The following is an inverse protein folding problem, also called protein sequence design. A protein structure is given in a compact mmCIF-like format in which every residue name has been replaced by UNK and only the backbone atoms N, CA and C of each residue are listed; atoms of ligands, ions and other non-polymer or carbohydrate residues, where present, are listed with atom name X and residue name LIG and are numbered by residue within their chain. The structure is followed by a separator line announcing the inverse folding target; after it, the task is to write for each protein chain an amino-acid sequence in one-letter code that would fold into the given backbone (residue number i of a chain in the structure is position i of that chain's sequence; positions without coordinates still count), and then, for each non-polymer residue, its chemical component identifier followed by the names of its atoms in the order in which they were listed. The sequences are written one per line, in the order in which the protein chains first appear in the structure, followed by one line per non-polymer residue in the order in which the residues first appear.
data_IF_640097347323
#
_entry.id   IF_640097347323
#
_cell.length_a   1.000
_cell.length_b   1.000
_cell.length_c   1.000
_cell.angle_alpha   90.00
_cell.angle_beta   90.00
_cell.angle_gamma   90.00
#
_symmetry.space_group_name_H-M   'P 1'
#
loop_
_entity.id
_entity.type
_entity.pdbx_description
1 polymer ?
#
# COMPACT_ATOMS: atom_id res chain seq x y z
N UNK A 1 -10.19 -16.64 -57.02
CA UNK A 1 -10.18 -17.62 -56.00
C UNK A 1 -9.88 -16.24 -54.82
N UNK A 2 -10.33 -15.81 -54.29
CA UNK A 2 -9.90 -14.65 -53.34
C UNK A 2 -9.66 -14.98 -52.10
N UNK A 3 -8.10 -15.18 -51.20
CA UNK A 3 -8.27 -14.88 -49.53
C UNK A 3 -8.71 -14.02 -48.92
N UNK A 4 -9.65 -14.41 -47.75
CA UNK A 4 -9.97 -13.20 -46.90
C UNK A 4 -9.34 -13.59 -45.81
N UNK A 5 -8.49 -12.70 -45.18
CA UNK A 5 -7.63 -12.83 -44.18
C UNK A 5 -8.53 -12.33 -42.86
N UNK A 6 -9.35 -12.85 -42.03
CA UNK A 6 -10.28 -12.68 -41.05
C UNK A 6 -8.67 -12.24 -39.76
N UNK A 7 -8.60 -11.12 -39.89
CA UNK A 7 -7.75 -10.98 -38.29
C UNK A 7 -8.52 -10.65 -36.99
N UNK A 8 -8.91 -11.55 -36.46
CA UNK A 8 -8.82 -11.76 -34.99
C UNK A 8 -8.32 -10.86 -34.24
N UNK A 9 -8.97 -9.76 -33.86
CA UNK A 9 -8.49 -8.88 -32.67
C UNK A 9 -8.96 -9.52 -31.60
N UNK A 10 -7.00 -9.60 -30.73
CA UNK A 10 -6.88 -10.33 -29.29
C UNK A 10 -7.53 -8.96 -28.40
N UNK A 11 -9.13 -8.93 -28.15
CA UNK A 11 -9.18 -7.93 -26.91
C UNK A 11 -8.38 -8.33 -25.63
N UNK A 12 -7.72 -7.67 -25.34
CA UNK A 12 -6.88 -7.99 -24.14
C UNK A 12 -8.27 -8.17 -22.84
N UNK A 13 -7.71 -9.00 -22.02
CA UNK A 13 -8.30 -9.15 -21.22
C UNK A 13 -8.49 -8.12 -20.27
N UNK A 14 -9.08 -6.66 -19.95
CA UNK A 14 -9.18 -6.02 -18.87
C UNK A 14 -9.46 -7.06 -17.25
N UNK A 15 -8.32 -6.85 -16.88
CA UNK A 15 -8.51 -7.41 -15.44
C UNK A 15 -9.31 -6.42 -14.64
N UNK A 16 -10.64 -6.80 -14.34
CA UNK A 16 -11.35 -5.62 -13.66
C UNK A 16 -10.83 -6.39 -11.92
N UNK A 17 -10.16 -5.19 -11.64
CA UNK A 17 -9.74 -5.27 -10.28
C UNK A 17 -11.14 -5.55 -9.23
N UNK A 18 -10.95 -6.21 -8.10
CA UNK A 18 -12.03 -6.95 -7.08
C UNK A 18 -11.81 -5.31 -6.22
N UNK A 19 -12.99 -5.24 -5.34
CA UNK A 19 -13.07 -4.14 -4.86
C UNK A 19 -11.67 -3.67 -4.01
N UNK A 20 -11.20 -5.11 -2.99
CA UNK A 20 -10.15 -5.18 -2.09
C UNK A 20 -8.91 -5.34 -2.85
N UNK A 21 -8.86 -5.45 -4.19
CA UNK A 21 -7.20 -4.99 -5.14
C UNK A 21 -7.49 -3.67 -5.15
N UNK A 22 -8.36 -2.79 -6.03
CA UNK A 22 -8.29 -1.51 -6.01
C UNK A 22 -7.99 -0.74 -4.62
N UNK A 23 -8.28 -1.24 -3.66
CA UNK A 23 -8.13 -0.36 -2.11
C UNK A 23 -6.81 -1.07 -1.91
N UNK A 24 -6.26 -2.44 -2.16
CA UNK A 24 -4.83 -2.25 -2.07
C UNK A 24 -4.24 -1.45 -2.52
N UNK A 25 -4.44 -1.28 -4.16
CA UNK A 25 -3.76 -0.49 -4.73
C UNK A 25 -3.78 1.29 -4.64
N UNK A 26 -4.83 1.74 -4.07
CA UNK A 26 -4.59 3.17 -3.36
C UNK A 26 -4.06 3.36 -2.09
N UNK A 27 -4.00 1.97 -1.37
CA UNK A 27 -2.95 2.41 -0.29
C UNK A 27 -1.51 1.99 -0.58
N UNK A 28 -1.40 1.19 -1.53
CA UNK A 28 -0.24 1.23 -2.03
C UNK A 28 0.62 2.51 -2.86
N UNK A 29 -0.53 3.19 -3.46
CA UNK A 29 -0.35 4.65 -4.10
C UNK A 29 0.31 5.85 -2.57
N UNK A 30 -1.05 5.76 -2.06
CA UNK A 30 -0.41 6.68 -1.06
C UNK A 30 0.80 5.72 -0.29
N UNK A 31 1.42 5.33 0.16
CA UNK A 31 2.84 4.79 0.61
C UNK A 31 3.74 4.97 0.00
N UNK A 32 3.59 4.69 -1.47
CA UNK A 32 4.36 5.00 -2.08
C UNK A 32 5.13 6.91 -2.28
N UNK A 33 3.78 7.24 -2.42
CA UNK A 33 4.33 8.84 -2.46
C UNK A 33 4.54 9.45 -1.09
N UNK A 34 4.90 8.82 -0.26
CA UNK A 34 5.29 9.31 1.44
C UNK A 34 6.61 8.76 1.36
N UNK A 35 7.64 9.70 1.34
CA UNK A 35 8.47 9.40 1.76
C UNK A 35 9.81 8.79 2.95
N UNK A 36 9.28 7.50 3.02
CA UNK A 36 9.62 6.95 4.28
C UNK A 36 11.34 6.66 4.69
N UNK A 37 12.66 7.23 3.64
CA UNK A 37 13.71 6.90 4.24
C UNK A 37 14.09 6.81 5.58
N UNK A 38 15.10 6.70 6.06
CA UNK A 38 15.95 7.19 7.56
C UNK A 38 16.01 8.62 8.03
N UNK A 39 16.16 9.52 7.26
CA UNK A 39 16.11 10.74 6.96
C UNK A 39 14.93 11.44 7.34
N UNK A 40 14.05 11.13 6.24
CA UNK A 40 12.63 11.34 6.35
C UNK A 40 11.95 10.89 7.94
N UNK A 41 11.73 9.79 7.51
CA UNK A 41 11.14 9.10 8.97
C UNK A 41 9.53 8.76 8.96
N UNK A 42 9.00 7.57 9.34
CA UNK A 42 7.82 6.62 9.26
C UNK A 42 6.89 7.57 9.47
N UNK A 43 6.72 8.61 10.23
CA UNK A 43 5.60 8.82 11.29
C UNK A 43 4.26 9.48 9.82
N UNK A 44 4.66 10.12 8.80
CA UNK A 44 3.78 10.35 8.28
C UNK A 44 2.94 8.87 7.50
N UNK A 45 3.53 7.95 7.38
CA UNK A 45 2.97 6.72 6.94
C UNK A 45 2.20 6.19 8.04
N UNK A 46 2.77 5.88 8.67
CA UNK A 46 1.66 5.55 10.26
C UNK A 46 0.44 6.32 10.48
N UNK A 47 0.67 7.51 10.23
CA UNK A 47 -1.13 8.15 10.35
C UNK A 47 -1.61 8.31 9.38
N UNK A 48 -1.09 7.99 8.20
CA UNK A 48 -1.96 7.65 6.70
C UNK A 48 -2.66 6.58 6.93
N UNK A 49 -1.63 5.19 7.82
CA UNK A 49 -2.28 3.87 7.59
C UNK A 49 -3.02 3.66 9.01
N UNK A 50 -3.43 4.82 10.06
CA UNK A 50 -3.83 4.94 11.19
C UNK A 50 -5.18 5.50 10.55
N UNK A 51 -5.72 6.58 9.98
CA UNK A 51 -6.33 7.10 9.51
C UNK A 51 -7.44 6.36 8.30
N UNK A 52 -6.59 5.30 7.74
CA UNK A 52 -7.93 4.54 6.64
C UNK A 52 -7.89 3.31 8.06
N UNK A 53 -7.28 3.03 9.01
CA UNK A 53 -7.73 1.83 10.14
C UNK A 53 -9.04 2.47 11.09
N UNK A 54 -9.25 4.01 11.25
CA UNK A 54 -10.12 4.41 11.89
C UNK A 54 -11.25 4.85 11.12
N UNK A 55 -11.16 5.46 9.20
CA UNK A 55 -11.97 5.37 8.24
C UNK A 55 -12.80 4.17 8.13
N UNK A 56 -12.11 2.88 8.92
CA UNK A 56 -12.90 1.19 8.31
C UNK A 56 -13.31 1.20 9.54
N UNK A 57 -13.56 1.87 10.94
CA UNK A 57 -13.92 1.60 11.85
C UNK A 57 -13.71 0.54 13.22
N UNK A 58 -12.10 0.41 12.90
CA UNK A 58 -11.66 0.25 13.83
C UNK A 58 -11.36 1.52 15.22
N UNK A 59 -11.55 0.49 16.52
CA UNK A 59 -11.67 1.96 17.78
C UNK A 59 -10.95 2.56 17.51
N UNK A 60 -10.97 3.52 18.34
CA UNK A 60 -9.61 4.72 18.46
C UNK A 60 -8.40 3.93 19.52
N UNK A 61 -9.20 3.62 20.71
CA UNK A 61 -8.43 2.69 21.47
C UNK A 61 -7.52 1.54 21.05
N UNK A 62 -7.72 0.97 19.88
CA UNK A 62 -7.12 0.05 19.61
C UNK A 62 -6.07 0.38 18.68
N UNK A 63 -5.93 1.67 17.96
CA UNK A 63 -4.95 1.88 16.72
C UNK A 63 -3.99 3.24 17.67
N UNK A 64 -2.88 2.53 17.68
CA UNK A 64 -1.80 3.39 18.58
C UNK A 64 -0.70 3.76 17.32
N UNK A 65 -0.18 4.65 17.29
CA UNK A 65 0.91 5.35 16.79
C UNK A 65 1.92 5.45 17.84
N UNK A 66 3.14 4.61 17.72
CA UNK A 66 4.08 4.76 18.97
C UNK A 66 5.52 4.83 18.31
N UNK A 67 6.32 4.80 18.99
CA UNK A 67 7.43 4.75 18.50
C UNK A 67 9.01 5.94 19.40
N UNK A 68 10.48 5.92 19.33
CA UNK A 68 11.38 6.03 20.38
C UNK A 68 11.15 7.64 19.59
N UNK A 69 10.57 8.24 18.66
CA UNK A 69 10.59 9.68 18.64
C UNK A 69 9.61 9.87 17.63
N UNK A 70 9.52 11.60 17.38
CA UNK A 70 8.94 11.90 16.55
C UNK A 70 8.58 11.76 15.45
N UNK A 71 10.22 11.30 14.68
CA UNK A 71 9.85 11.07 13.19
C UNK A 71 10.06 9.56 13.04
N UNK A 72 10.10 8.30 14.11
CA UNK A 72 10.26 7.42 13.86
C UNK A 72 8.91 6.34 14.60
N UNK A 73 7.61 7.08 13.95
CA UNK A 73 6.65 6.24 14.20
C UNK A 73 5.89 4.95 14.15
N UNK A 74 5.78 4.23 14.69
CA UNK A 74 4.87 2.68 14.17
C UNK A 74 3.69 3.21 14.19
N UNK A 75 2.96 1.98 13.73
CA UNK A 75 1.59 1.48 13.73
C UNK A 75 0.90 0.51 14.40
N UNK A 76 0.34 0.46 15.82
CA UNK A 76 -0.05 -0.97 16.20
C UNK A 76 -1.28 -0.87 16.26
N UNK A 77 -2.47 -1.74 15.37
CA UNK A 77 -4.07 -1.68 15.06
C UNK A 77 -4.03 -3.04 15.55
N UNK A 78 -5.45 -3.02 16.59
CA UNK A 78 -5.95 -4.64 16.99
C UNK A 78 -7.58 -4.68 16.15
N UNK A 79 -7.19 -5.73 15.41
CA UNK A 79 -8.86 -6.16 15.14
C UNK A 79 -9.30 -6.98 16.16
N UNK A 80 -10.57 -6.62 16.80
CA UNK A 80 -10.75 -7.89 18.28
C UNK A 80 -11.57 -8.99 17.42
N UNK A 81 -11.11 -9.96 17.47
CA UNK A 81 -11.73 -11.29 17.30
C UNK A 81 -13.07 -11.68 17.79
N UNK A 82 -13.45 -12.47 17.08
CA UNK A 82 -15.31 -12.60 17.18
C UNK A 82 -15.53 -13.89 18.65
N UNK A 83 -14.43 -14.61 18.68
CA UNK A 83 -14.19 -16.06 19.36
C UNK A 83 -12.83 -15.72 20.17
N UNK A 84 -12.90 -15.46 21.34
CA UNK A 84 -12.01 -14.84 21.81
C UNK A 84 -11.03 -16.18 22.51
N UNK A 85 -11.93 -17.33 22.40
CA UNK A 85 -11.17 -18.71 22.72
C UNK A 85 -10.03 -19.02 21.48
N UNK A 86 -10.00 -18.70 20.84
CA UNK A 86 -9.00 -18.65 19.38
C UNK A 86 -7.49 -18.14 19.74
N UNK A 87 -6.42 -18.67 19.51
CA UNK A 87 -5.00 -17.85 19.48
C UNK A 87 -5.42 -16.60 18.28
N UNK A 88 -4.77 -16.01 18.90
CA UNK A 88 -4.43 -14.70 18.08
C UNK A 88 -3.26 -14.64 16.77
N UNK A 89 -3.82 -13.96 16.07
CA UNK A 89 -2.68 -13.75 14.70
C UNK A 89 -1.72 -12.33 15.01
N UNK A 90 -0.63 -12.47 14.68
CA UNK A 90 0.20 -11.15 14.67
C UNK A 90 0.57 -11.06 13.37
N UNK A 91 0.14 -9.98 12.45
CA UNK A 91 0.43 -9.35 11.22
C UNK A 91 1.97 -8.25 11.12
N UNK A 92 3.40 -8.36 10.99
CA UNK A 92 3.94 -7.74 10.86
C UNK A 92 4.69 -7.34 9.90
N UNK A 93 5.09 -5.68 9.62
CA UNK A 93 5.66 -5.86 8.11
C UNK A 93 6.16 -4.06 8.67
N UNK A 94 6.78 -3.91 7.32
CA UNK A 94 7.63 -2.25 8.11
C UNK A 94 7.38 -1.36 7.10
N UNK A 95 7.74 -0.06 7.29
CA UNK A 95 7.50 0.87 6.57
C UNK A 95 8.46 1.46 6.32
N UNK A 96 9.41 1.55 6.38
CA UNK A 96 10.72 2.73 6.22
C UNK A 96 11.22 1.48 5.02
N UNK A 97 11.69 2.67 4.16
CA UNK A 97 12.45 2.26 2.90
C UNK A 97 14.11 2.35 3.03
N UNK A 98 14.69 1.82 2.09
CA UNK A 98 16.03 2.32 1.45
C UNK A 98 16.25 4.10 0.75
N UNK A 99 17.07 4.50 0.89
CA UNK A 99 17.50 5.79 0.12
C UNK A 99 17.24 5.80 -1.38
N UNK A 100 16.00 6.49 -2.13
CA UNK A 100 15.53 6.77 -3.41
C UNK A 100 15.84 7.46 -4.11
N UNK A 101 17.92 8.30 -4.34
CA UNK A 101 18.12 9.26 -5.12
C UNK A 101 18.08 9.31 -6.73
N UNK A 102 16.95 10.33 -6.84
CA UNK A 102 16.82 10.46 -8.20
C UNK A 102 17.63 10.12 -9.49
N UNK A 103 19.14 10.66 -8.89
CA UNK A 103 19.97 10.05 -9.79
C UNK A 103 19.99 8.65 -10.22
N UNK A 104 19.80 7.68 -9.21
CA UNK A 104 19.43 6.39 -9.64
C UNK A 104 18.63 5.64 -10.01
N UNK A 105 17.21 6.54 -10.46
CA UNK A 105 16.13 6.00 -10.67
C UNK A 105 16.22 6.96 -12.13
N UNK A 106 14.88 5.59 -13.23
CA UNK A 106 14.88 6.70 -14.44
C UNK A 106 13.61 7.36 -14.85
N UNK A 107 12.78 7.15 -13.47
CA UNK A 107 11.50 8.27 -13.36
C UNK A 107 11.54 8.54 -11.80
N UNK A 108 10.81 9.57 -11.08
CA UNK A 108 10.70 9.85 -10.07
C UNK A 108 10.30 8.65 -8.86
N UNK A 109 11.19 8.08 -8.15
CA UNK A 109 10.77 7.46 -7.15
C UNK A 109 9.92 7.69 -6.38
N UNK A 110 9.17 9.23 -5.53
CA UNK A 110 8.35 9.33 -4.97
C UNK A 110 7.06 9.58 -6.01
N UNK A 111 6.80 9.36 -6.78
CA UNK A 111 5.48 9.02 -7.35
C UNK A 111 4.88 7.67 -7.85
N UNK A 112 3.78 7.23 -7.48
CA UNK A 112 3.40 5.72 -8.22
C UNK A 112 3.17 6.09 -9.59
N UNK A 113 3.48 5.29 -10.14
CA UNK A 113 3.71 5.11 -11.34
C UNK A 113 3.10 3.75 -12.11
N UNK A 114 2.68 3.37 -12.79
CA UNK A 114 2.16 2.18 -13.85
C UNK A 114 2.49 2.37 -15.56
N UNK A 115 2.91 1.12 -15.64
CA UNK A 115 3.57 0.84 -16.81
C UNK A 115 3.76 -0.80 -16.62
N UNK A 116 3.63 -1.08 -18.32
CA UNK A 116 3.73 -2.56 -18.74
C UNK A 116 2.47 -3.66 -17.82
N UNK A 117 1.75 -2.95 -17.44
CA UNK A 117 0.93 -4.04 -16.52
C UNK A 117 1.44 -4.00 -14.80
N UNK A 118 2.64 -3.38 -14.66
CA UNK A 118 2.98 -3.31 -13.09
C UNK A 118 2.89 -1.99 -12.41
N UNK A 119 2.98 -2.25 -11.37
CA UNK A 119 3.34 -0.82 -10.20
C UNK A 119 3.70 -1.10 -9.05
#
# INVERSE_FOLDING_TARGET
MGLVILATAMEGQEISLEPHEELAKELLHELIEINTVDSAGTTAAAEAMARHLLDANFPAEDVNIVGPNERKMNLVARLRGRNTGRPSILLLAHLDVVEALPSDWNIDPWTFNERDGYY
#
